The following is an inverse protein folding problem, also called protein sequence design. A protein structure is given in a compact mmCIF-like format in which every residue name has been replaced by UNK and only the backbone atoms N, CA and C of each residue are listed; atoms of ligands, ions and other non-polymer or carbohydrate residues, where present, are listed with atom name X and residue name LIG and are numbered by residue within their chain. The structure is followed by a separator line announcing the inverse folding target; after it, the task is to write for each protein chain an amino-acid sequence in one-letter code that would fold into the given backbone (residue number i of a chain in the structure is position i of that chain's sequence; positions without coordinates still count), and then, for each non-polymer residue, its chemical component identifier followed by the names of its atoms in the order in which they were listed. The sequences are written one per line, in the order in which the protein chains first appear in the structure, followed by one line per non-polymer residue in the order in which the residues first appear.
data_IF_413790834678
#
_entry.id   IF_413790834678
#
_cell.length_a   1.000
_cell.length_b   1.000
_cell.length_c   1.000
_cell.angle_alpha   90.00
_cell.angle_beta   90.00
_cell.angle_gamma   90.00
#
_symmetry.space_group_name_H-M   'P 1'
#
loop_
_entity.id
_entity.type
_entity.pdbx_description
1 polymer ?
#
# COMPACT_ATOMS: atom_id res chain seq x y z
N UNK A 1 49.78 -12.83 4.83
CA UNK A 1 48.63 -13.57 5.55
C UNK A 1 47.18 -13.00 5.00
N UNK A 2 46.61 -13.29 4.07
CA UNK A 2 45.36 -12.63 3.41
C UNK A 2 43.87 -12.63 4.20
N UNK A 3 43.12 -11.81 4.54
CA UNK A 3 42.12 -12.15 4.93
C UNK A 3 41.29 -13.28 3.90
N UNK A 4 40.01 -13.58 4.88
CA UNK A 4 39.06 -14.35 3.98
C UNK A 4 38.03 -13.40 3.21
N UNK A 5 38.20 -14.09 1.86
CA UNK A 5 37.27 -13.53 0.98
C UNK A 5 35.67 -13.91 1.12
N UNK A 6 34.84 -13.10 1.78
CA UNK A 6 33.36 -13.48 1.72
C UNK A 6 32.58 -13.94 0.57
N UNK A 7 31.81 -14.85 0.81
CA UNK A 7 31.08 -15.54 -0.70
C UNK A 7 30.13 -14.36 -0.83
N UNK A 8 30.00 -14.36 -1.99
CA UNK A 8 29.06 -13.20 -3.01
C UNK A 8 29.33 -11.98 -3.13
N UNK A 9 30.23 -11.85 -4.20
CA UNK A 9 30.41 -10.77 -5.10
C UNK A 9 29.77 -10.89 -6.31
N UNK A 10 28.98 -10.28 -6.75
CA UNK A 10 28.04 -9.83 -7.70
C UNK A 10 28.10 -8.75 -8.37
N UNK A 11 29.21 -8.46 -8.77
CA UNK A 11 29.41 -7.19 -9.72
C UNK A 11 30.13 -6.09 -9.02
N UNK A 12 30.77 -6.13 -8.10
CA UNK A 12 31.65 -4.82 -7.11
C UNK A 12 30.83 -3.79 -6.29
N UNK A 13 29.28 -4.14 -5.89
CA UNK A 13 29.02 -2.87 -5.28
C UNK A 13 28.53 -4.13 -3.96
N UNK A 14 29.13 -3.73 -2.91
CA UNK A 14 28.35 -4.19 -1.58
C UNK A 14 27.14 -4.14 -1.83
N UNK A 15 26.54 -5.29 -1.53
CA UNK A 15 24.84 -4.85 -1.54
C UNK A 15 25.18 -4.99 0.28
N UNK A 16 24.43 -3.07 0.27
CA UNK A 16 24.20 -2.84 1.31
C UNK A 16 23.32 -3.57 2.57
N UNK A 17 24.08 -3.52 3.46
CA UNK A 17 23.25 -3.87 4.50
C UNK A 17 21.99 -3.32 4.81
N UNK A 18 21.45 -2.22 4.00
CA UNK A 18 20.07 -1.92 3.84
C UNK A 18 19.04 -3.12 3.64
N UNK A 19 19.68 -4.23 2.70
CA UNK A 19 18.38 -5.38 2.41
C UNK A 19 17.94 -6.06 3.38
N UNK A 20 18.50 -6.78 4.47
CA UNK A 20 18.54 -7.17 5.42
C UNK A 20 17.57 -6.11 6.45
N UNK A 21 18.28 -5.22 6.65
CA UNK A 21 17.80 -4.23 7.76
C UNK A 21 16.04 -3.79 7.10
N UNK A 22 15.73 -3.39 6.16
CA UNK A 22 14.63 -2.94 5.83
C UNK A 22 13.26 -4.26 5.87
N UNK A 23 13.91 -5.82 5.35
CA UNK A 23 13.37 -7.10 5.81
C UNK A 23 12.85 -6.99 6.99
N UNK A 24 13.64 -6.66 8.04
CA UNK A 24 13.49 -7.09 8.96
C UNK A 24 12.39 -5.85 9.93
N UNK A 25 12.85 -4.74 9.16
CA UNK A 25 11.82 -3.45 9.25
C UNK A 25 10.40 -3.73 9.32
N UNK A 26 10.24 -4.23 7.90
CA UNK A 26 8.74 -4.90 7.51
C UNK A 26 8.03 -6.01 8.00
N UNK A 27 8.55 -6.68 8.65
CA UNK A 27 8.23 -8.25 9.73
C UNK A 27 8.49 -7.37 11.15
N UNK A 28 8.97 -6.38 11.24
CA UNK A 28 8.87 -6.02 12.92
C UNK A 28 7.77 -5.29 12.78
N UNK A 29 7.38 -4.24 11.37
CA UNK A 29 6.24 -3.62 11.85
C UNK A 29 4.98 -4.26 11.67
N UNK A 30 5.32 -5.43 10.70
CA UNK A 30 3.64 -6.47 10.68
C UNK A 30 3.78 -7.12 12.50
N UNK A 31 4.53 -7.76 12.73
CA UNK A 31 4.16 -8.32 14.14
C UNK A 31 4.30 -7.67 15.45
N UNK A 32 4.66 -6.65 15.31
CA UNK A 32 4.92 -5.71 16.98
C UNK A 32 3.62 -4.04 16.68
N UNK A 33 3.97 -3.36 15.43
CA UNK A 33 3.16 -2.24 15.21
C UNK A 33 1.52 -2.51 15.08
N UNK A 34 1.46 -3.74 13.51
CA UNK A 34 0.04 -3.64 13.04
C UNK A 34 -0.87 -4.39 13.85
N UNK A 35 -0.44 -4.98 14.83
CA UNK A 35 -1.67 -5.90 15.83
C UNK A 35 -2.07 -4.80 16.96
N UNK A 36 -1.20 -3.60 16.84
CA UNK A 36 -1.83 -2.54 18.08
C UNK A 36 -2.34 -1.37 17.21
N UNK A 37 -2.06 -1.36 15.64
CA UNK A 37 -2.92 -0.47 15.16
C UNK A 37 -4.02 -0.55 14.81
N UNK A 38 -4.07 -1.95 14.48
CA UNK A 38 -5.71 -2.51 13.73
C UNK A 38 -7.20 -2.22 14.75
N UNK A 39 -6.89 -2.59 15.89
CA UNK A 39 -7.92 -2.45 16.36
C UNK A 39 -8.82 -0.89 16.95
N UNK A 40 -7.33 0.16 16.44
CA UNK A 40 -8.11 1.66 16.25
C UNK A 40 -9.42 1.40 14.85
N UNK A 41 -9.14 0.74 13.67
CA UNK A 41 -9.32 1.05 12.51
C UNK A 41 -10.96 0.17 12.36
N UNK A 42 -11.48 -0.59 13.58
CA UNK A 42 -12.77 -0.91 13.73
C UNK A 42 -13.62 0.26 14.10
N UNK A 43 -13.08 0.75 15.35
CA UNK A 43 -13.80 2.12 15.83
C UNK A 43 -13.34 3.02 15.29
N UNK A 44 -12.68 3.57 14.30
CA UNK A 44 -12.36 4.63 13.52
C UNK A 44 -12.70 4.85 12.18
N UNK A 45 -11.92 3.83 11.06
CA UNK A 45 -12.32 3.54 10.26
C UNK A 45 -12.88 2.68 9.07
N UNK A 46 -13.50 2.08 9.67
CA UNK A 46 -14.87 0.91 9.34
C UNK A 46 -15.83 1.82 9.15
N UNK A 47 -16.34 2.69 10.23
CA UNK A 47 -17.05 3.19 9.88
C UNK A 47 -17.29 4.73 9.48
N UNK A 48 -16.12 5.25 9.30
CA UNK A 48 -15.56 6.10 8.04
C UNK A 48 -15.99 5.91 6.78
N UNK A 49 -15.36 4.31 6.13
CA UNK A 49 -15.68 4.06 5.25
C UNK A 49 -16.88 3.46 4.71
N UNK A 50 -17.55 3.14 5.45
CA UNK A 50 -19.51 2.63 5.24
C UNK A 50 -20.02 4.33 5.09
N UNK A 51 -19.78 5.14 6.05
CA UNK A 51 -20.16 6.63 5.81
C UNK A 51 -20.06 7.16 4.77
N UNK A 52 -18.67 6.96 4.13
CA UNK A 52 -18.22 7.52 2.81
C UNK A 52 -19.04 6.98 1.81
N UNK A 53 -19.02 5.60 1.87
CA UNK A 53 -20.10 5.11 0.64
C UNK A 53 -21.19 5.40 0.77
N UNK A 54 -21.66 5.23 1.70
CA UNK A 54 -23.17 5.94 2.09
C UNK A 54 -23.03 7.37 1.34
N UNK A 55 -22.30 8.31 1.65
CA UNK A 55 -22.60 9.58 1.16
C UNK A 55 -22.24 9.55 -0.15
N UNK A 56 -21.53 8.60 -0.72
CA UNK A 56 -21.62 9.13 -2.44
C UNK A 56 -22.01 8.09 -3.18
N UNK A 57 -23.59 7.89 -2.23
CA UNK A 57 -24.40 6.87 -2.98
C UNK A 57 -24.15 5.74 -3.38
N UNK A 58 -23.21 5.01 -2.84
CA UNK A 58 -22.80 3.58 -3.19
C UNK A 58 -23.75 2.43 -2.04
N UNK A 59 -24.61 3.33 -1.04
CA UNK A 59 -25.68 2.57 0.07
C UNK A 59 -24.95 1.96 1.35
N UNK A 60 -25.49 1.16 1.83
CA UNK A 60 -25.02 0.57 3.01
C UNK A 60 -24.09 -0.51 2.78
N UNK A 61 -22.91 -0.59 2.91
CA UNK A 61 -21.84 -2.09 2.84
C UNK A 61 -21.77 -2.13 4.27
N UNK A 62 -22.19 -3.84 3.98
CA UNK A 62 -22.37 -4.50 5.14
C UNK A 62 -20.89 -5.12 5.14
N UNK A 63 -20.64 -5.15 6.45
CA UNK A 63 -19.34 -5.90 7.18
C UNK A 63 -18.67 -6.71 6.10
N UNK A 64 -19.39 -7.89 6.03
CA UNK A 64 -19.12 -8.94 4.99
C UNK A 64 -18.96 -8.80 3.84
N UNK A 65 -19.19 -7.27 3.18
CA UNK A 65 -18.98 -6.94 1.96
C UNK A 65 -17.61 -5.94 1.47
N UNK A 66 -17.27 -5.60 3.23
CA UNK A 66 -16.54 -4.39 3.30
C UNK A 66 -15.09 -4.95 2.34
N UNK A 67 -14.38 -5.88 2.12
CA UNK A 67 -13.05 -6.39 1.67
C UNK A 67 -13.18 -6.21 0.32
N UNK A 68 -14.33 -6.39 -0.37
CA UNK A 68 -14.61 -5.87 -1.85
C UNK A 68 -14.59 -4.38 -1.84
N UNK A 69 -15.62 -4.00 -1.14
CA UNK A 69 -15.68 -2.35 -1.16
C UNK A 69 -14.31 -1.64 -1.10
N UNK A 70 -13.54 -1.50 -0.15
CA UNK A 70 -12.30 -1.81 0.15
C UNK A 70 -11.48 -1.56 -1.51
N UNK A 71 -11.93 -2.83 -1.71
CA UNK A 71 -10.81 -3.33 -2.98
C UNK A 71 -11.53 -2.43 -4.51
N UNK A 72 -12.70 -1.98 -4.47
CA UNK A 72 -13.30 -1.20 -5.34
C UNK A 72 -12.55 0.02 -5.28
N UNK A 73 -12.84 0.93 -3.89
CA UNK A 73 -12.35 2.09 -3.92
C UNK A 73 -10.30 2.19 -4.08
N UNK A 74 -9.99 0.67 -2.95
CA UNK A 74 -7.79 1.41 -3.97
C UNK A 74 -7.86 1.08 -5.44
N UNK A 75 -9.04 0.72 -5.77
CA UNK A 75 -8.88 0.10 -7.90
C UNK A 75 -9.05 1.60 -8.41
N UNK A 76 -10.19 2.27 -7.92
CA UNK A 76 -10.40 3.54 -8.14
C UNK A 76 -9.42 4.39 -8.20
N UNK A 77 -8.77 4.55 -6.90
CA UNK A 77 -8.20 5.75 -6.63
C UNK A 77 -6.62 5.01 -7.35
N UNK A 78 -5.79 3.94 -7.65
CA UNK A 78 -4.77 3.65 -8.47
C UNK A 78 -5.23 4.17 -9.57
N UNK A 79 -6.39 3.37 -10.40
CA UNK A 79 -6.51 3.41 -12.21
C UNK A 79 -7.01 4.96 -12.41
N UNK A 80 -7.82 5.59 -11.15
CA UNK A 80 -8.53 6.72 -11.92
C UNK A 80 -7.98 7.80 -11.32
N UNK A 81 -7.96 8.35 -9.97
CA UNK A 81 -7.06 9.84 -9.03
C UNK A 81 -5.80 9.34 -9.51
N UNK A 82 -4.94 8.84 -8.98
CA UNK A 82 -3.15 8.60 -9.30
C UNK A 82 -3.51 8.79 -10.60
N UNK A 83 -3.77 8.10 -11.46
CA UNK A 83 -3.39 8.06 -12.85
C UNK A 83 -3.50 9.38 -13.88
N UNK A 84 -4.54 9.94 -13.45
CA UNK A 84 -5.07 11.63 -14.06
C UNK A 84 -4.26 12.40 -13.33
N UNK A 85 -3.96 12.15 -11.89
CA UNK A 85 -3.14 13.35 -11.25
C UNK A 85 -1.29 13.37 -11.69
N UNK A 86 -0.80 11.86 -11.95
CA UNK A 86 0.15 11.41 -13.09
C UNK A 86 0.21 12.19 -14.09
N UNK A 87 -0.90 11.94 -15.19
CA UNK A 87 -0.91 12.56 -16.54
C UNK A 87 -0.77 13.82 -16.28
N UNK A 88 -1.70 14.47 -15.46
CA UNK A 88 -2.02 15.84 -15.51
C UNK A 88 -0.71 16.98 -15.25
N UNK A 89 0.53 16.06 -14.16
CA UNK A 89 1.28 16.93 -13.61
C UNK A 89 2.60 16.07 -14.46
N UNK A 90 2.25 15.81 -15.15
CA UNK A 90 3.14 15.40 -16.80
C UNK A 90 3.06 16.49 -17.70
N UNK A 91 1.78 16.98 -17.89
CA UNK A 91 1.92 17.90 -18.67
C UNK A 91 1.99 19.35 -18.31
N UNK A 92 1.88 19.59 -16.95
CA UNK A 92 2.00 20.99 -16.56
C UNK A 92 3.80 20.98 -16.25
N UNK A 93 4.39 20.16 -16.55
CA UNK A 93 6.24 20.25 -16.64
C UNK A 93 6.24 21.33 -18.15
N UNK A 94 7.39 21.81 -17.57
CA UNK A 94 7.62 23.12 -18.39
C UNK A 94 7.55 22.84 -20.05
N UNK A 95 8.03 21.52 -20.32
CA UNK A 95 8.30 21.49 -22.12
C UNK A 95 6.82 21.08 -22.85
N UNK A 96 5.74 20.63 -21.32
CA UNK A 96 4.42 19.79 -21.93
C UNK A 96 4.53 18.69 -21.67
N UNK A 97 3.18 17.68 -21.85
CA UNK A 97 2.98 16.31 -21.99
C UNK A 97 3.49 15.37 -23.39
N UNK A 98 4.67 15.26 -23.60
CA UNK A 98 5.06 14.38 -24.60
C UNK A 98 4.98 12.90 -24.41
N UNK A 99 3.89 12.36 -25.52
CA UNK A 99 2.97 11.26 -25.11
C UNK A 99 3.86 10.39 -26.84
N UNK A 100 4.80 10.94 -27.47
CA UNK A 100 5.65 9.88 -28.73
C UNK A 100 6.49 9.38 -27.07
N UNK A 101 6.92 9.52 -26.56
CA UNK A 101 8.00 8.88 -25.84
C UNK A 101 7.42 8.98 -23.84
N UNK A 102 6.26 8.37 -23.68
CA UNK A 102 5.55 8.90 -22.66
C UNK A 102 6.50 8.47 -21.35
N UNK A 103 7.14 7.29 -21.20
CA UNK A 103 8.00 6.50 -20.02
C UNK A 103 9.55 7.31 -19.97
N UNK A 104 9.92 7.84 -21.26
CA UNK A 104 11.17 8.34 -21.06
C UNK A 104 10.82 9.74 -21.07
N UNK A 105 10.15 10.79 -21.12
CA UNK A 105 9.63 11.80 -20.62
C UNK A 105 9.41 11.72 -19.38
N UNK A 106 8.61 10.94 -18.54
CA UNK A 106 8.24 10.95 -17.35
C UNK A 106 9.60 10.57 -16.52
N UNK A 107 10.83 9.54 -17.32
CA UNK A 107 12.00 9.71 -16.08
C UNK A 107 12.93 11.33 -16.03
N UNK A 108 12.59 12.58 -16.81
CA UNK A 108 13.03 13.62 -16.74
C UNK A 108 12.46 14.43 -15.93
N UNK A 109 11.10 14.45 -15.50
CA UNK A 109 10.71 14.89 -14.97
C UNK A 109 11.24 15.88 -13.35
N UNK A 110 10.77 16.81 -12.76
CA UNK A 110 11.30 17.16 -11.70
C UNK A 110 10.25 17.78 -10.61
N UNK A 111 11.02 17.90 -9.10
CA UNK A 111 9.64 18.92 -8.47
C UNK A 111 8.47 17.89 -8.36
N UNK A 112 7.29 18.80 -8.71
CA UNK A 112 5.98 18.23 -8.12
C UNK A 112 5.50 17.33 -9.28
N UNK A 113 5.56 17.89 -10.29
CA UNK A 113 5.16 16.74 -11.30
C UNK A 113 5.84 15.40 -11.31
N UNK A 114 7.10 14.93 -10.96
CA UNK A 114 7.96 13.96 -10.73
C UNK A 114 7.18 13.05 -9.89
N UNK A 115 6.83 13.99 -8.61
CA UNK A 115 6.29 13.13 -7.00
C UNK A 115 5.10 12.64 -7.45
N UNK A 116 4.13 13.35 -8.64
CA UNK A 116 2.73 12.68 -8.50
C UNK A 116 3.03 11.43 -9.71
N UNK A 117 4.06 11.38 -10.39
CA UNK A 117 4.09 10.54 -10.99
C UNK A 117 4.77 9.30 -10.12
N UNK A 118 5.62 9.77 -9.20
CA UNK A 118 6.26 8.37 -8.36
C UNK A 118 5.03 7.85 -7.34
N UNK A 119 4.08 8.77 -6.89
CA UNK A 119 2.80 8.23 -5.80
C UNK A 119 2.19 7.40 -6.71
N UNK A 120 1.35 7.73 -7.68
CA UNK A 120 1.20 6.55 -8.57
C UNK A 120 1.89 5.32 -8.92
N UNK A 121 2.91 5.70 -9.16
CA UNK A 121 4.16 4.08 -9.92
C UNK A 121 3.91 3.24 -8.12
N UNK A 122 4.81 3.96 -7.10
CA UNK A 122 4.53 3.10 -5.83
C UNK A 122 3.07 3.07 -5.36
N UNK A 123 2.06 3.18 -6.02
CA UNK A 123 0.73 2.34 -5.43
C UNK A 123 0.60 1.37 -6.46
N UNK A 124 0.79 1.63 -8.16
CA UNK A 124 0.58 0.22 -8.93
C UNK A 124 1.73 -0.97 -8.39
N UNK A 125 2.71 -0.70 -7.76
CA UNK A 125 3.57 -1.74 -7.25
C UNK A 125 3.35 -2.41 -6.20
N UNK A 126 2.52 -1.31 -5.28
CA UNK A 126 1.85 -2.29 -3.73
C UNK A 126 0.19 -2.89 -4.12
N UNK A 127 -0.01 -2.45 -5.21
CA UNK A 127 -2.07 -2.78 -5.59
C UNK A 127 -1.88 -4.13 -5.50
N UNK A 128 -1.16 -4.76 -6.47
CA UNK A 128 -1.14 -6.24 -6.77
C UNK A 128 -1.52 -7.05 -5.23
N UNK A 129 -0.48 -6.85 -4.54
CA UNK A 129 -0.54 -7.37 -3.03
C UNK A 129 -1.99 -7.15 -2.05
N UNK A 130 -2.18 -5.61 -2.16
CA UNK A 130 -3.03 -5.61 -1.35
C UNK A 130 -4.62 -5.99 -1.80
N UNK A 131 -5.03 -6.35 -3.47
CA UNK A 131 -6.01 -6.90 -4.07
C UNK A 131 -6.23 -8.29 -3.42
N UNK A 132 -4.86 -8.91 -3.96
CA UNK A 132 -4.94 -10.33 -3.49
C UNK A 132 -5.14 -10.75 -1.43
N UNK A 133 -4.91 -10.00 -0.79
CA UNK A 133 -5.46 -9.55 0.62
C UNK A 133 -6.45 -9.52 0.26
N UNK A 134 -7.50 -8.70 -0.17
CA UNK A 134 -8.46 -8.23 -0.11
C UNK A 134 -9.55 -9.23 -0.03
N UNK A 135 -9.13 -9.62 -1.98
CA UNK A 135 -9.57 -11.43 -2.44
C UNK A 135 -9.94 -12.49 -0.89
N UNK A 136 -8.64 -12.55 -0.73
CA UNK A 136 -7.87 -13.48 0.16
C UNK A 136 -9.15 -13.65 1.40
N UNK A 137 -9.18 -12.50 1.97
CA UNK A 137 -9.76 -12.16 3.32
C UNK A 137 -11.76 -12.61 2.67
N UNK A 138 -11.65 -12.00 1.79
CA UNK A 138 -13.33 -11.91 1.31
C UNK A 138 -13.65 -13.44 0.71
N UNK A 139 -13.13 -14.27 0.69
CA UNK A 139 -13.03 -15.28 0.56
C UNK A 139 -12.58 -16.58 1.58
N UNK A 140 -11.96 -15.96 2.55
CA UNK A 140 -11.65 -17.06 3.39
C UNK A 140 -12.22 -16.80 5.37
N UNK A 141 -12.74 -15.18 4.99
CA UNK A 141 -13.03 -14.83 6.33
C UNK A 141 -14.14 -15.28 6.55
N UNK A 142 -15.20 -16.11 5.95
CA UNK A 142 -16.56 -16.57 5.95
C UNK A 142 -17.10 -18.08 6.95
N UNK A 143 -16.29 -18.02 7.74
CA UNK A 143 -16.40 -18.76 9.21
C UNK A 143 -15.35 -20.19 9.82
N UNK A 144 -14.06 -19.78 8.57
CA UNK A 144 -13.22 -20.98 8.21
C UNK A 144 -11.93 -20.46 8.98
N UNK A 145 -11.54 -19.06 9.63
CA UNK A 145 -11.13 -18.48 10.42
C UNK A 145 -11.68 -17.63 11.61
N UNK A 146 -12.06 -18.66 12.23
CA UNK A 146 -13.08 -18.34 13.72
C UNK A 146 -13.07 -16.82 14.04
N UNK A 147 -14.15 -16.35 13.18
CA UNK A 147 -14.69 -14.46 13.60
C UNK A 147 -12.99 -13.71 13.99
N UNK A 148 -12.02 -13.46 12.49
CA UNK A 148 -11.22 -12.88 12.97
C UNK A 148 -11.46 -11.27 12.26
N UNK A 149 -12.46 -10.64 13.15
CA UNK A 149 -12.77 -8.75 13.44
C UNK A 149 -11.54 -8.50 12.66
N UNK A 150 -10.62 -8.69 13.30
CA UNK A 150 -9.19 -8.19 12.76
C UNK A 150 -8.94 -8.17 11.55
N UNK A 151 -9.42 -9.43 11.00
CA UNK A 151 -8.24 -9.16 9.14
C UNK A 151 -8.86 -7.80 8.46
N UNK A 152 -10.62 -7.85 8.38
CA UNK A 152 -11.19 -6.75 7.78
C UNK A 152 -10.84 -5.38 8.47
N UNK A 153 -10.21 -5.11 9.78
CA UNK A 153 -9.37 -3.50 10.33
C UNK A 153 -8.56 -3.81 9.67
N UNK A 154 -7.63 -4.46 9.58
CA UNK A 154 -6.19 -4.77 8.46
C UNK A 154 -6.48 -3.77 7.62
N UNK A 155 -7.23 -4.84 6.69
CA UNK A 155 -7.60 -3.98 5.11
C UNK A 155 -7.89 -2.93 5.19
N UNK A 156 -9.37 -2.24 5.97
CA UNK A 156 -9.32 -0.67 6.47
C UNK A 156 -8.01 0.02 6.63
N UNK A 157 -7.31 -0.43 7.73
CA UNK A 157 -5.88 0.48 7.89
C UNK A 157 -5.45 0.47 6.30
N UNK A 158 -4.89 -0.80 5.68
CA UNK A 158 -3.61 -0.43 4.63
C UNK A 158 -4.81 0.45 3.36
N UNK A 159 -6.03 0.58 3.11
CA UNK A 159 -6.70 1.16 2.40
C UNK A 159 -6.75 2.63 2.51
N UNK A 160 -7.08 2.87 3.99
CA UNK A 160 -6.66 4.39 4.65
C UNK A 160 -4.95 4.92 4.51
N UNK A 161 -4.43 3.82 5.19
CA UNK A 161 -2.69 3.94 4.79
C UNK A 161 -2.47 4.47 3.53
N UNK A 162 -2.23 3.50 2.90
CA UNK A 162 -1.39 3.36 1.52
C UNK A 162 -2.21 4.01 0.59
N UNK A 163 -3.77 4.40 0.34
CA UNK A 163 -4.48 4.74 -1.04
C UNK A 163 -5.26 6.20 -0.80
N UNK A 164 -5.04 6.43 0.88
CA UNK A 164 -5.18 8.26 0.94
C UNK A 164 -4.16 8.59 1.60
N UNK A 165 -3.32 8.47 2.51
CA UNK A 165 -2.47 9.16 3.23
C UNK A 165 -1.39 9.43 2.50
N UNK A 166 -0.64 7.97 2.17
CA UNK A 166 0.93 7.67 1.45
C UNK A 166 0.86 8.92 0.24
N UNK A 167 -0.54 8.46 -0.76
CA UNK A 167 -0.01 9.78 -1.77
C UNK A 167 0.11 11.33 -1.30
N UNK A 168 -1.20 11.62 -0.59
CA UNK A 168 -0.51 12.78 0.04
C UNK A 168 0.42 13.34 0.57
N UNK A 169 1.55 12.30 1.43
CA UNK A 169 2.72 12.68 1.87
C UNK A 169 3.67 12.61 0.77
N UNK A 170 3.58 12.25 -0.74
CA UNK A 170 3.97 12.55 -1.97
C UNK A 170 3.48 13.95 -2.44
N UNK A 171 2.55 13.89 -2.13
CA UNK A 171 2.23 15.56 -3.02
C UNK A 171 2.72 16.82 -1.92
N UNK A 172 2.79 16.40 -1.11
CA UNK A 172 3.45 17.19 0.13
C UNK A 172 4.88 17.47 0.35
N UNK A 173 5.58 16.51 -0.42
CA UNK A 173 6.96 15.99 -0.53
C UNK A 173 7.67 15.88 1.41
N UNK A 174 6.26 15.13 1.85
CA UNK A 174 6.82 14.90 3.28
C UNK A 174 7.48 13.45 3.83
N UNK A 175 9.07 13.25 3.42
CA UNK A 175 9.80 12.27 3.27
C UNK A 175 9.72 10.82 4.60
N UNK A 176 9.85 11.72 5.41
CA UNK A 176 9.62 10.62 6.58
C UNK A 176 8.05 10.23 6.61
N UNK A 177 6.97 10.91 6.15
CA UNK A 177 5.74 10.47 6.48
C UNK A 177 5.69 9.03 5.47
N UNK A 178 5.98 9.17 4.15
CA UNK A 178 6.11 8.81 3.05
C UNK A 178 6.69 7.53 3.55
N UNK A 179 7.78 7.05 4.54
CA UNK A 179 8.30 5.71 4.53
C UNK A 179 7.45 5.54 5.61
N UNK A 180 7.41 6.01 6.72
CA UNK A 180 6.60 5.44 8.10
C UNK A 180 5.06 4.58 7.51
N UNK A 181 4.21 5.58 6.49
CA UNK A 181 2.54 4.96 5.57
C UNK A 181 3.12 3.93 5.15
N UNK A 182 4.52 3.77 4.01
CA UNK A 182 4.48 2.62 3.28
C UNK A 182 4.93 1.64 4.21
N UNK A 183 5.66 1.71 5.21
CA UNK A 183 6.02 0.62 6.24
C UNK A 183 4.41 -0.05 6.71
N UNK A 184 4.11 0.89 7.46
CA UNK A 184 2.58 0.10 8.56
C UNK A 184 1.83 -0.38 6.81
N UNK A 185 1.54 0.23 5.90
CA UNK A 185 0.91 -0.65 5.05
C UNK A 185 1.91 -1.80 4.23
N UNK A 186 2.85 -1.74 4.54
CA UNK A 186 3.44 -3.08 3.80
C UNK A 186 3.61 -4.41 4.91
N UNK A 187 3.96 -3.79 6.19
CA UNK A 187 3.64 -4.70 7.25
C UNK A 187 2.25 -5.04 7.17
N UNK A 188 1.11 -4.57 7.30
CA UNK A 188 -0.80 -4.86 7.98
C UNK A 188 -1.01 -5.60 6.23
N UNK A 189 -0.32 -5.18 5.03
CA UNK A 189 -0.69 -6.51 3.89
C UNK A 189 0.48 -7.47 4.60
N UNK A 190 1.47 -7.74 4.77
CA UNK A 190 1.88 -8.92 5.13
C UNK A 190 1.54 -9.77 6.65
N UNK A 191 1.06 -8.88 7.27
CA UNK A 191 0.46 -9.74 8.98
C UNK A 191 -0.79 -9.99 8.19
N UNK A 192 -1.93 -9.79 7.23
CA UNK A 192 -3.05 -10.40 6.76
C UNK A 192 -2.56 -11.63 6.03
N UNK A 193 -1.34 -12.26 5.05
CA UNK A 193 -1.45 -12.85 4.61
C UNK A 193 -0.35 -14.14 5.59
N UNK A 194 0.36 -13.45 6.58
CA UNK A 194 1.16 -14.40 7.73
C UNK A 194 -0.32 -15.22 8.70
N UNK A 195 -1.22 -14.39 8.96
CA UNK A 195 -2.50 -14.78 9.46
C UNK A 195 -3.31 -16.12 8.76
N UNK A 196 -3.46 -15.71 7.76
CA UNK A 196 -3.95 -16.63 6.88
C UNK A 196 -3.13 -17.77 6.57
N UNK A 197 -1.91 -17.46 6.41
CA UNK A 197 -0.78 -18.44 5.78
C UNK A 197 -0.83 -19.93 7.53
N UNK A 198 -1.19 -19.01 8.57
CA UNK A 198 -0.85 -19.83 9.73
C UNK A 198 -1.83 -20.25 11.01
N UNK A 199 -2.83 -19.57 10.28
CA UNK A 199 -4.14 -19.94 11.09
C UNK A 199 -4.78 -21.23 10.62
N UNK A 200 -4.96 -21.97 11.72
CA UNK A 200 -5.30 -23.39 11.18
C UNK A 200 -6.88 -22.96 10.92
N UNK A 201 -7.18 -23.16 9.41
CA UNK A 201 -8.40 -23.32 8.63
C UNK A 201 -8.72 -24.32 9.02
N UNK A 202 -10.17 -23.79 9.71
CA UNK A 202 -10.76 -24.88 10.62
C UNK A 202 -12.38 -25.16 9.73
#
# INVERSE_FOLDING_TARGET
MSAPSSPFNIAGQQAPLLAPVLVSMYVGTAVFVVPRLAPYSSIHLIPYWQALFQTIGLGDVSRGRLPIALLVAATFQTWVVTAILSVVGAAYAQDGYVNKEPRSFKRNLRGFPARLTAAHEAILEFYPAFAVAAVLVQTLDHGIVGGSANLINELALVASVKFLLFPLAYYLNIDLARTVLHQISVGSCLQIFLKLAFSKLK
#
